data_IF_743109250518
#
_entry.id   IF_743109250518
#
_cell.length_a   1.000
_cell.length_b   1.000
_cell.length_c   1.000
_cell.angle_alpha   90.00
_cell.angle_beta   90.00
_cell.angle_gamma   90.00
#
_symmetry.space_group_name_H-M   'P 1'
#
loop_
_entity.id
_entity.type
_entity.pdbx_description
1 polymer ?
#
# COMPACT_ATOMS: atom_id res chain seq x y z
N UNK A 1 20.66 6.68 -12.01
CA UNK A 1 20.06 5.51 -12.74
C UNK A 1 18.92 5.05 -12.13
N UNK A 2 17.90 5.12 -12.24
CA UNK A 2 16.60 4.24 -12.09
C UNK A 2 15.18 5.00 -12.09
N UNK A 3 14.48 5.26 -13.30
CA UNK A 3 13.64 5.99 -13.65
C UNK A 3 12.39 5.29 -12.30
N UNK A 4 11.79 6.44 -11.54
CA UNK A 4 10.65 5.73 -10.62
C UNK A 4 9.62 4.44 -10.97
N UNK A 5 9.84 3.41 -10.64
CA UNK A 5 8.84 2.13 -10.01
C UNK A 5 7.64 2.43 -9.12
N UNK A 6 6.57 2.04 -9.86
CA UNK A 6 5.64 1.96 -9.43
C UNK A 6 5.21 0.34 -9.66
N UNK A 7 4.84 0.07 -8.76
CA UNK A 7 3.79 -1.83 -9.26
C UNK A 7 5.07 -2.56 -10.70
N UNK A 8 6.29 -2.22 -10.28
CA UNK A 8 7.05 -2.67 -11.64
C UNK A 8 6.84 -2.02 -13.43
N UNK A 9 5.80 -1.00 -13.05
CA UNK A 9 5.68 0.05 -14.54
C UNK A 9 6.45 1.47 -14.05
N UNK A 10 6.81 1.31 -15.54
CA UNK A 10 8.12 2.58 -15.50
C UNK A 10 7.08 4.20 -16.84
N UNK A 11 7.22 4.77 -15.89
CA UNK A 11 6.68 6.13 -16.67
C UNK A 11 6.83 6.07 -18.45
N UNK A 12 6.21 6.77 -18.74
CA UNK A 12 6.31 6.59 -20.38
C UNK A 12 6.67 8.32 -20.61
N UNK A 13 7.26 8.25 -21.71
CA UNK A 13 7.96 10.08 -22.14
C UNK A 13 6.93 11.23 -22.02
N UNK A 14 5.44 10.69 -22.91
CA UNK A 14 4.70 11.62 -23.12
C UNK A 14 3.14 10.53 -22.33
N UNK A 15 2.01 11.16 -21.73
CA UNK A 15 0.99 11.27 -20.85
C UNK A 15 0.59 10.31 -21.99
N UNK A 16 -0.09 10.36 -22.90
CA UNK A 16 -0.73 9.53 -23.88
C UNK A 16 -0.08 8.24 -24.07
N UNK A 17 1.17 8.09 -23.86
CA UNK A 17 1.59 6.66 -24.45
C UNK A 17 2.05 5.97 -22.96
N UNK A 18 1.25 6.35 -21.59
CA UNK A 18 1.00 5.63 -20.88
C UNK A 18 0.23 4.27 -20.70
N UNK A 19 1.08 2.95 -20.71
CA UNK A 19 0.36 2.00 -20.76
C UNK A 19 -0.27 1.68 -19.53
N UNK A 20 -1.44 0.62 -19.56
CA UNK A 20 -1.67 0.04 -17.84
C UNK A 20 -1.99 0.82 -17.06
N UNK A 21 -2.49 2.13 -17.82
CA UNK A 21 -3.02 3.38 -16.87
C UNK A 21 -4.09 2.58 -15.63
N UNK A 22 -5.26 2.07 -16.02
CA UNK A 22 -6.28 1.36 -14.99
C UNK A 22 -5.57 0.43 -14.41
N UNK A 23 -4.53 -0.32 -14.53
CA UNK A 23 -3.79 -1.46 -13.73
C UNK A 23 -2.84 -0.75 -12.56
N UNK A 24 -2.50 0.14 -13.26
CA UNK A 24 -1.00 1.51 -12.01
C UNK A 24 -2.02 1.95 -10.92
N UNK A 25 -3.38 2.50 -11.47
CA UNK A 25 -4.38 3.67 -10.57
C UNK A 25 -4.94 2.73 -9.67
N UNK A 26 -5.28 1.39 -10.22
CA UNK A 26 -6.06 0.00 -9.40
C UNK A 26 -5.08 -0.11 -8.48
N UNK A 27 -3.88 -0.69 -8.54
CA UNK A 27 -3.11 -1.35 -7.73
C UNK A 27 -2.86 -0.37 -6.41
N UNK A 28 -2.38 0.99 -7.04
CA UNK A 28 -1.57 2.36 -6.23
C UNK A 28 -3.33 2.21 -5.24
N UNK A 29 -4.35 2.70 -5.92
CA UNK A 29 -5.05 3.41 -4.76
C UNK A 29 -5.99 1.17 -3.66
N UNK A 30 -5.60 0.61 -4.62
CA UNK A 30 -6.14 -0.92 -3.50
C UNK A 30 -4.93 -0.64 -2.34
N UNK A 31 -3.19 -0.72 -2.51
CA UNK A 31 -2.97 -1.10 -2.01
C UNK A 31 -2.41 0.26 -0.78
N UNK A 32 -2.97 1.72 -1.19
CA UNK A 32 -3.17 2.67 -0.49
C UNK A 32 -4.56 2.56 0.47
N UNK A 33 -5.47 1.95 0.16
CA UNK A 33 -6.82 1.46 0.69
C UNK A 33 -6.35 0.46 2.04
N UNK A 34 -5.39 -0.55 1.88
CA UNK A 34 -5.12 -1.91 2.21
C UNK A 34 -4.00 -1.41 3.47
N UNK A 35 -3.91 -0.54 3.41
CA UNK A 35 -2.56 0.10 4.39
C UNK A 35 -3.42 0.85 4.89
N UNK A 36 -4.22 2.22 4.65
CA UNK A 36 -4.97 2.53 5.82
C UNK A 36 -6.46 1.87 6.57
N UNK A 37 -7.17 0.91 5.69
CA UNK A 37 -7.24 -0.11 6.54
C UNK A 37 -6.85 -0.96 7.96
N UNK A 38 -5.51 -1.30 7.72
CA UNK A 38 -5.32 -1.76 8.46
C UNK A 38 -4.47 -0.81 9.93
N UNK A 39 -4.36 0.32 9.34
CA UNK A 39 -3.76 1.47 10.33
C UNK A 39 -5.49 1.91 11.14
N UNK A 40 -6.45 1.85 10.41
CA UNK A 40 -8.13 2.37 11.24
C UNK A 40 -8.01 0.76 12.20
N UNK A 41 -7.99 -0.43 11.55
CA UNK A 41 -8.47 -1.41 12.63
C UNK A 41 -7.37 -1.96 13.64
N UNK A 42 -6.32 -1.14 13.14
CA UNK A 42 -5.17 -1.39 14.54
C UNK A 42 -5.41 -0.65 15.86
N UNK A 43 -5.62 0.74 14.66
CA UNK A 43 -5.78 2.11 16.17
C UNK A 43 -7.11 1.91 16.64
N UNK A 44 -8.16 1.36 16.23
CA UNK A 44 -9.40 0.61 17.30
C UNK A 44 -8.92 -0.18 18.12
N UNK A 45 -8.34 -0.99 17.92
CA UNK A 45 -7.80 -2.18 18.93
C UNK A 45 -6.79 -1.93 19.84
N UNK A 46 -6.60 -0.33 19.87
CA UNK A 46 -5.54 0.27 20.65
C UNK A 46 -5.93 0.78 21.97
N UNK A 47 -7.08 1.62 21.25
CA UNK A 47 -8.22 2.43 21.70
C UNK A 47 -9.18 1.34 22.79
N UNK A 48 -9.07 0.12 22.31
CA UNK A 48 -10.38 -1.21 23.18
C UNK A 48 -10.23 -2.03 23.62
N UNK A 49 -8.44 -2.64 23.52
CA UNK A 49 -8.55 -3.96 23.86
C UNK A 49 -6.87 -3.87 24.65
N UNK A 50 -6.11 -3.03 24.03
CA UNK A 50 -4.44 -2.46 24.40
C UNK A 50 -4.41 -3.23 25.62
N UNK A 51 -5.25 -3.24 26.65
CA UNK A 51 -5.00 -4.05 28.19
C UNK A 51 -5.07 -5.54 28.26
N UNK A 52 -6.25 -6.07 26.89
CA UNK A 52 -6.47 -7.82 26.62
C UNK A 52 -5.68 -8.28 27.12
N UNK A 53 -5.79 -9.56 27.55
CA UNK A 53 -4.60 -10.21 27.23
C UNK A 53 -4.49 -11.48 25.76
N UNK A 54 -5.55 -11.07 25.17
CA UNK A 54 -5.30 -11.36 24.13
C UNK A 54 -5.02 -10.53 22.69
N UNK A 55 -5.29 -9.14 23.08
CA UNK A 55 -4.20 -7.77 22.48
C UNK A 55 -3.93 -8.20 20.94
N UNK A 56 -2.74 -9.17 20.62
CA UNK A 56 -2.34 -9.38 19.14
C UNK A 56 -3.10 -10.21 18.76
N UNK A 57 -3.90 -11.22 18.99
CA UNK A 57 -4.74 -11.74 18.09
C UNK A 57 -5.81 -10.77 17.69
N UNK A 58 -6.85 -9.77 19.27
CA UNK A 58 -7.47 -9.10 18.33
C UNK A 58 -6.84 -7.94 17.17
N UNK A 59 -5.71 -7.53 17.41
CA UNK A 59 -5.13 -6.66 16.28
C UNK A 59 -4.54 -7.36 15.06
N UNK A 60 -4.73 -8.47 14.94
CA UNK A 60 -4.35 -9.19 13.74
C UNK A 60 -5.48 -9.06 13.04
N UNK A 61 -6.77 -9.65 13.92
CA UNK A 61 -7.77 -9.98 13.29
C UNK A 61 -8.59 -8.31 13.06
N UNK A 62 -8.73 -7.15 13.69
CA UNK A 62 -9.55 -6.12 13.27
C UNK A 62 -8.49 -5.27 12.42
N UNK A 63 -6.97 -5.02 11.96
CA UNK A 63 -6.00 -4.84 11.14
C UNK A 63 -6.41 -5.51 9.68
N UNK A 64 -6.95 -6.94 10.03
CA UNK A 64 -7.32 -7.47 8.54
C UNK A 64 -9.07 -7.34 8.33
N UNK A 65 -9.60 -7.10 9.10
CA UNK A 65 -11.31 -6.52 9.14
C UNK A 65 -11.26 -5.52 8.18
N UNK A 66 -10.14 -4.71 8.85
CA UNK A 66 -9.91 -3.57 8.26
C UNK A 66 -9.64 -3.13 6.58
N UNK A 67 -8.49 -3.97 6.76
CA UNK A 67 -8.23 -3.98 4.89
C UNK A 67 -9.77 -4.69 4.71
N UNK A 68 -10.66 -5.49 4.60
CA UNK A 68 -11.25 -6.10 3.87
C UNK A 68 -12.33 -5.20 3.63
N UNK A 69 -12.67 -3.90 4.67
CA UNK A 69 -13.84 -3.37 4.20
C UNK A 69 -12.77 -1.75 3.26
N UNK A 70 -11.66 -1.67 3.75
CA UNK A 70 -11.34 -0.19 3.04
C UNK A 70 -10.86 -0.81 1.64
N UNK A 71 -10.16 -1.91 1.22
CA UNK A 71 -9.92 -2.43 -0.10
C UNK A 71 -11.25 -1.83 -1.27
N UNK A 72 -12.63 -2.34 -1.49
CA UNK A 72 -13.28 -2.32 -1.56
C UNK A 72 -13.86 -0.84 -1.70
N UNK A 73 -14.29 -0.61 -0.39
CA UNK A 73 -14.46 1.28 -0.70
C UNK A 73 -13.59 1.97 -1.29
N UNK A 74 -12.21 1.99 -1.12
CA UNK A 74 -11.53 2.94 -2.20
C UNK A 74 -11.34 2.18 -3.55
N UNK A 75 -11.34 1.24 -4.08
CA UNK A 75 -11.69 0.71 -5.42
C UNK A 75 -12.83 1.09 -5.99
N UNK A 76 -14.11 1.32 -4.81
CA UNK A 76 -15.60 2.06 -5.17
C UNK A 76 -15.33 3.71 -5.45
N UNK A 77 -14.33 4.24 -4.28
CA UNK A 77 -14.14 5.61 -4.78
C UNK A 77 -13.60 6.12 -5.73
N UNK A 78 -12.75 4.84 -6.13
CA UNK A 78 -11.70 5.18 -7.84
C UNK A 78 -12.53 4.70 -8.45
N UNK A 79 -13.27 3.80 -9.00
CA UNK A 79 -14.47 3.81 -10.12
C UNK A 79 -15.20 5.06 -9.51
N UNK A 80 -15.65 5.43 -8.72
CA UNK A 80 -16.59 6.52 -9.13
C UNK A 80 -16.05 8.00 -9.51
N UNK A 81 -14.96 8.09 -8.84
CA UNK A 81 -13.95 8.94 -9.08
C UNK A 81 -13.69 8.95 -10.85
N UNK A 82 -13.55 7.84 -11.09
CA UNK A 82 -12.98 7.53 -12.80
C UNK A 82 -14.30 7.61 -13.60
N UNK A 83 -15.53 7.46 -13.05
CA UNK A 83 -16.82 7.32 -14.37
C UNK A 83 -16.97 8.34 -15.32
N UNK A 84 -16.93 7.67 -16.14
CA UNK A 84 -16.95 9.17 -17.13
C UNK A 84 -16.05 9.52 -17.88
N UNK A 85 -14.56 9.44 -17.23
CA UNK A 85 -13.40 9.37 -17.53
C UNK A 85 -13.05 8.83 -18.85
N UNK A 86 -12.43 10.02 -19.36
CA UNK A 86 -12.30 9.52 -21.04
C UNK A 86 -10.44 8.31 -21.04
N UNK A 87 -10.03 7.66 -21.97
CA UNK A 87 -8.93 6.81 -21.65
C UNK A 87 -7.89 7.56 -21.30
N UNK A 88 -7.64 9.08 -21.84
CA UNK A 88 -6.33 9.86 -22.25
C UNK A 88 -6.14 10.12 -20.25
N UNK A 89 -7.45 10.70 -19.56
CA UNK A 89 -7.88 11.33 -18.26
C UNK A 89 -7.29 10.08 -17.09
N UNK A 90 -7.03 8.72 -17.45
CA UNK A 90 -6.75 7.41 -16.85
C UNK A 90 -5.12 7.17 -17.26
N UNK A 91 -4.49 8.09 -18.27
CA UNK A 91 -3.26 7.92 -18.39
C UNK A 91 -2.61 8.95 -17.94
N UNK A 92 -3.10 10.06 -17.99
CA UNK A 92 -2.32 11.58 -17.64
C UNK A 92 -2.75 11.21 -16.19
N UNK A 93 -3.58 10.83 -15.16
CA UNK A 93 -3.29 10.29 -14.08
C UNK A 93 -1.98 9.53 -13.45
N UNK A 94 -1.93 8.43 -14.27
CA UNK A 94 -1.22 7.65 -14.04
C UNK A 94 0.15 7.63 -14.29
N UNK A 95 0.33 8.67 -15.39
CA UNK A 95 1.92 9.02 -15.42
C UNK A 95 2.48 10.12 -14.23
N UNK A 96 1.58 11.12 -13.91
CA UNK A 96 1.63 11.73 -13.02
C UNK A 96 2.17 11.16 -11.29
N UNK A 97 1.52 10.18 -11.29
CA UNK A 97 1.36 9.07 -10.04
C UNK A 97 2.94 8.70 -10.29
N UNK A 98 3.08 8.08 -11.51
CA UNK A 98 4.92 7.59 -12.07
C UNK A 98 5.65 8.30 -12.26
N UNK A 99 5.64 9.59 -12.25
CA UNK A 99 6.52 10.88 -12.24
C UNK A 99 6.70 11.17 -11.14
N UNK A 100 5.95 10.70 -9.86
CA UNK A 100 6.10 11.27 -8.17
C UNK A 100 7.47 10.09 -7.44
N UNK A 101 8.49 10.72 -7.31
CA UNK A 101 9.35 9.64 -6.94
C UNK A 101 8.81 8.89 -5.16
N UNK A 102 8.32 10.36 -4.56
CA UNK A 102 7.53 9.94 -3.28
C UNK A 102 6.56 8.52 -3.33
N UNK A 103 5.73 8.56 -4.34
CA UNK A 103 5.04 7.61 -3.89
C UNK A 103 5.52 6.32 -4.76
N UNK A 104 6.19 6.25 -5.63
CA UNK A 104 7.22 4.90 -5.77
C UNK A 104 7.93 4.39 -4.88
N UNK A 105 8.52 5.01 -4.03
CA UNK A 105 9.57 4.60 -2.95
C UNK A 105 8.44 4.05 -1.42
N UNK A 106 7.53 4.61 -1.40
CA UNK A 106 6.39 4.33 -0.15
C UNK A 106 5.96 3.32 -0.75
N UNK A 107 5.12 3.06 -1.75
CA UNK A 107 4.51 1.57 -2.71
C UNK A 107 5.37 0.61 -2.68
N UNK A 108 6.65 0.87 -3.15
CA UNK A 108 7.71 -0.16 -3.10
C UNK A 108 7.97 -1.04 -1.54
N UNK A 109 7.98 0.25 -0.52
CA UNK A 109 8.36 -0.09 1.14
C UNK A 109 6.65 -0.73 1.58
N UNK A 110 5.90 -0.37 1.20
CA UNK A 110 4.44 -1.09 1.76
C UNK A 110 4.64 -2.34 1.08
N UNK A 111 4.69 -2.64 -0.47
CA UNK A 111 4.50 -4.15 -1.03
C UNK A 111 5.46 -4.50 -0.35
N UNK A 112 6.71 -4.68 -0.12
CA UNK A 112 7.66 -5.50 0.42
C UNK A 112 7.20 -5.59 1.65
N UNK A 113 6.83 -5.02 2.85
CA UNK A 113 6.50 -4.82 4.06
C UNK A 113 4.99 -5.91 3.86
N UNK A 114 4.19 -5.68 2.86
CA UNK A 114 2.76 -6.63 2.59
C UNK A 114 3.36 -7.98 2.99
N UNK A 115 4.60 -8.56 1.53
CA UNK A 115 4.87 -9.59 1.42
C UNK A 115 5.14 -10.22 3.05
N UNK A 116 6.33 -9.42 3.34
CA UNK A 116 7.04 -9.74 4.73
C UNK A 116 6.32 -10.23 5.72
N UNK A 117 5.41 -9.25 6.01
CA UNK A 117 4.13 -9.44 7.35
C UNK A 117 3.80 -11.00 6.80
N UNK A 118 2.71 -10.86 5.85
CA UNK A 118 1.86 -12.52 5.63
C UNK A 118 2.97 -13.45 5.46
N UNK A 119 4.09 -13.59 4.83
CA UNK A 119 5.21 -14.59 4.76
C UNK A 119 5.69 -14.54 6.24
N UNK A 120 5.55 -13.82 7.24
CA UNK A 120 5.93 -13.90 8.59
C UNK A 120 5.07 -14.53 9.88
N UNK A 121 3.70 -14.20 9.14
CA UNK A 121 2.41 -15.09 9.89
C UNK A 121 2.51 -16.98 9.12
N UNK A 122 2.71 -17.00 7.99
CA UNK A 122 2.73 -18.27 7.39
C UNK A 122 3.62 -18.75 8.16
N UNK A 123 4.89 -18.58 8.40
CA UNK A 123 6.46 -19.28 8.67
C UNK A 123 6.36 -19.41 10.46
N UNK A 124 5.31 -18.40 11.04
CA UNK A 124 4.80 -18.25 12.70
C UNK A 124 3.87 -19.28 13.17
N UNK A 125 2.87 -19.05 12.56
CA UNK A 125 1.51 -19.57 12.97
C UNK A 125 1.44 -20.71 12.73
N UNK A 126 0.84 -21.88 13.09
CA UNK A 126 0.83 -23.42 12.97
C UNK A 126 -0.17 -23.38 11.99
N UNK A 127 -0.22 -24.14 10.90
CA UNK A 127 -1.01 -24.09 10.37
C UNK A 127 -2.89 -24.20 10.33
N UNK A 128 -2.74 -25.57 11.82
CA UNK A 128 -3.97 -25.57 12.39
C UNK A 128 -4.42 -24.29 13.12
N UNK A 129 -3.88 -23.30 12.89
CA UNK A 129 -4.21 -22.02 13.35
C UNK A 129 -4.42 -20.84 12.38
N UNK A 130 -4.61 -20.76 11.34
CA UNK A 130 -4.19 -20.18 10.23
C UNK A 130 -5.66 -19.63 10.20
N UNK A 131 -6.00 -18.40 10.05
CA UNK A 131 -6.99 -17.56 9.88
C UNK A 131 -6.70 -16.48 8.78
N UNK A 132 -8.04 -16.08 8.02
CA UNK A 132 -7.82 -15.49 6.44
C UNK A 132 -7.64 -14.12 7.27
N UNK A 133 -8.34 -13.75 8.48
CA UNK A 133 -8.27 -12.32 8.97
C UNK A 133 -6.68 -12.56 9.60
N UNK A 134 -6.22 -13.32 10.45
CA UNK A 134 -4.88 -13.62 10.83
C UNK A 134 -4.02 -13.00 9.33
N UNK A 135 -4.06 -13.57 8.39
CA UNK A 135 -3.16 -13.62 7.02
C UNK A 135 -3.39 -12.13 6.23
N UNK A 136 -4.37 -11.53 6.41
CA UNK A 136 -4.58 -10.41 5.66
C UNK A 136 -4.36 -9.19 7.14
N UNK A 137 -4.55 -9.48 8.27
CA UNK A 137 -4.37 -8.77 9.42
C UNK A 137 -2.26 -8.65 9.37
N UNK A 138 -1.29 -9.47 9.50
CA UNK A 138 0.13 -9.77 9.09
C UNK A 138 0.37 -8.70 7.99
N UNK A 139 -0.27 -9.00 6.93
CA UNK A 139 -0.31 -8.10 5.33
C UNK A 139 -0.31 -6.98 5.54
N UNK A 140 -1.70 -6.20 5.86
CA UNK A 140 -1.71 -4.97 6.68
C UNK A 140 -0.80 -4.30 7.59
N UNK A 141 -0.46 -5.04 8.51
CA UNK A 141 0.80 -4.44 10.05
C UNK A 141 1.91 -4.71 9.25
N UNK A 142 2.03 -5.22 8.37
CA UNK A 142 3.31 -5.66 6.95
C UNK A 142 3.39 -4.32 6.25
N UNK A 143 2.51 -3.51 6.06
CA UNK A 143 2.17 -2.26 5.17
C UNK A 143 2.52 -0.89 6.11
N UNK A 144 2.19 -0.90 7.31
CA UNK A 144 2.28 0.11 7.70
C UNK A 144 4.04 -0.03 8.48
N UNK A 145 4.48 -1.26 8.83
CA UNK A 145 5.81 -1.16 8.82
C UNK A 145 6.43 -1.29 7.71
N UNK A 146 6.46 -1.51 6.77
CA UNK A 146 6.83 -0.95 5.06
C UNK A 146 6.72 0.40 4.96
N UNK A 147 5.60 1.51 5.22
CA UNK A 147 5.81 2.98 5.19
C UNK A 147 6.15 3.55 6.93
N UNK A 148 6.33 3.04 8.12
CA UNK A 148 7.57 3.26 8.77
C UNK A 148 9.05 3.18 8.67
N UNK A 149 8.92 2.25 8.08
CA UNK A 149 10.36 1.75 7.29
C UNK A 149 11.29 2.52 6.44
N UNK A 150 9.73 3.38 5.30
CA UNK A 150 9.94 4.41 4.63
C UNK A 150 10.14 5.45 4.86
N UNK A 151 9.91 6.03 5.68
CA UNK A 151 9.63 7.18 6.34
C UNK A 151 11.00 7.35 7.14
N UNK A 152 11.45 6.21 8.34
CA UNK A 152 12.91 5.99 8.77
C UNK A 152 14.07 6.01 7.83
N UNK A 153 14.14 5.34 6.72
CA UNK A 153 15.23 5.25 5.48
C UNK A 153 15.21 6.76 4.81
N UNK A 154 13.98 7.66 4.41
CA UNK A 154 13.99 8.30 3.86
C UNK A 154 14.19 9.89 4.03
N UNK A 155 13.55 10.22 5.50
CA UNK A 155 13.55 11.31 6.38
C UNK A 155 14.67 11.12 7.37
N UNK A 156 15.19 9.84 8.08
CA UNK A 156 15.82 10.33 8.88
C UNK A 156 17.06 9.58 8.34
N UNK A 157 17.64 8.35 7.16
CA UNK A 157 19.05 8.41 6.58
C UNK A 157 19.46 9.32 5.63
N UNK A 158 18.51 9.69 4.47
CA UNK A 158 18.43 10.25 3.58
C UNK A 158 18.24 12.29 3.55
N UNK A 159 17.81 12.25 4.78
CA UNK A 159 17.66 14.09 5.03
C UNK A 159 16.33 14.17 4.23
N UNK A 160 15.51 13.64 3.49
CA UNK A 160 14.13 14.01 2.82
C UNK A 160 14.34 14.10 1.40
N UNK A 161 16.08 14.12 0.70
CA UNK A 161 16.18 14.50 -0.42
C UNK A 161 16.05 13.29 -1.84
N UNK A 162 15.19 13.96 -2.52
CA UNK A 162 15.52 12.98 -3.83
C UNK A 162 16.49 12.72 -4.68
N UNK A 163 17.00 11.86 -5.42
CA UNK A 163 18.35 12.08 -6.40
C UNK A 163 17.36 12.85 -7.55
N UNK A 164 18.23 13.50 -7.67
CA UNK A 164 17.13 14.38 -9.12
C UNK A 164 17.59 13.19 -10.57
N UNK A 165 16.30 13.15 -11.30
CA UNK A 165 16.44 12.75 -12.08
C UNK A 165 16.58 13.55 -13.32
N UNK A 166 17.51 13.05 -14.10
CA UNK A 166 18.36 14.10 -15.35
C UNK A 166 16.72 13.99 -16.18
N UNK A 167 16.34 14.42 -16.49
CA UNK A 167 14.99 14.47 -17.88
C UNK A 167 15.94 14.42 -18.84
N UNK A 168 15.67 13.12 -19.28
CA UNK A 168 16.05 12.94 -21.19
C UNK A 168 14.77 13.34 -21.52
#
# INVERSE_FOLDING_TARGET
>A
MSSPYIHGFRQAPYAEDQKYAKTILTTHVLERGLTTGAILGSTYTALRYFRAPDFKTKLLHNAGRGLLWSGPLMLAALWGRMRGREHIEWQDRSWRLLGNPFQGEVDLFTEVGLVAGTATYLGRVPRAAWTGYGALGAAGLGTIGGTVAYMAWRHGMHGGKFKEHEAL
#
